data_IF_221975878078
#
_entry.id   IF_221975878078
#
_cell.length_a   1.000
_cell.length_b   1.000
_cell.length_c   1.000
_cell.angle_alpha   90.00
_cell.angle_beta   90.00
_cell.angle_gamma   90.00
#
_symmetry.space_group_name_H-M   'P 1'
#
loop_
_entity.id
_entity.type
_entity.pdbx_description
1 polymer ?
#
# COMPACT_ATOMS: atom_id res chain seq x y z
N UNK A 1 -14.42 -6.33 -73.21
CA UNK A 1 -13.48 -7.27 -72.53
C UNK A 1 -11.91 -6.94 -72.16
N UNK A 2 -11.37 -6.37 -71.48
CA UNK A 2 -10.20 -6.57 -71.05
C UNK A 2 -10.04 -7.76 -70.15
N UNK A 3 -9.08 -8.56 -70.05
CA UNK A 3 -9.11 -9.93 -69.49
C UNK A 3 -8.96 -9.89 -67.88
N UNK A 4 -9.52 -9.96 -67.75
CA UNK A 4 -9.36 -10.71 -65.70
C UNK A 4 -7.84 -11.23 -65.45
N UNK A 5 -6.97 -12.13 -66.60
CA UNK A 5 -6.13 -12.80 -66.32
C UNK A 5 -4.74 -11.82 -66.09
N UNK A 6 -4.77 -10.82 -67.02
CA UNK A 6 -3.46 -9.85 -66.96
C UNK A 6 -3.59 -9.24 -65.50
N UNK A 7 -4.60 -8.68 -64.74
CA UNK A 7 -4.32 -7.83 -63.61
C UNK A 7 -4.20 -8.85 -62.75
N UNK A 8 -4.89 -9.75 -62.45
CA UNK A 8 -4.08 -11.36 -61.77
C UNK A 8 -2.60 -11.51 -61.69
N UNK A 9 -2.37 -11.67 -62.85
CA UNK A 9 -0.79 -11.75 -63.16
C UNK A 9 -0.26 -10.54 -62.74
N UNK A 10 -0.53 -9.32 -62.93
CA UNK A 10 0.49 -7.88 -62.42
C UNK A 10 0.25 -7.86 -60.78
N UNK A 11 -0.62 -8.57 -60.84
CA UNK A 11 -0.86 -8.37 -59.32
C UNK A 11 -0.02 -9.52 -57.90
N UNK A 12 0.05 -10.88 -58.08
CA UNK A 12 0.95 -11.74 -58.02
C UNK A 12 2.48 -11.72 -58.48
N UNK A 13 3.05 -11.24 -59.80
CA UNK A 13 4.28 -11.34 -60.40
C UNK A 13 5.32 -10.10 -59.95
N UNK A 14 4.46 -8.81 -59.75
CA UNK A 14 4.88 -7.63 -59.20
C UNK A 14 5.88 -7.48 -57.49
N UNK A 15 4.81 -8.35 -56.88
CA UNK A 15 5.82 -8.44 -55.47
C UNK A 15 6.58 -9.73 -55.24
N UNK A 16 7.06 -10.65 -56.21
CA UNK A 16 7.83 -11.42 -56.44
C UNK A 16 9.35 -10.75 -57.41
N UNK A 17 8.93 -10.54 -58.63
CA UNK A 17 9.68 -9.20 -58.77
C UNK A 17 10.59 -8.57 -57.90
N UNK A 18 10.00 -7.93 -56.92
CA UNK A 18 10.50 -6.86 -56.15
C UNK A 18 11.19 -7.67 -54.95
N UNK A 19 10.39 -8.77 -54.75
CA UNK A 19 11.26 -9.64 -53.95
C UNK A 19 12.06 -10.52 -54.76
N UNK A 20 12.85 -10.43 -55.78
CA UNK A 20 13.92 -11.22 -56.70
C UNK A 20 15.18 -10.33 -56.43
N UNK A 21 14.84 -9.25 -56.85
CA UNK A 21 15.66 -8.00 -57.18
C UNK A 21 16.24 -7.21 -56.18
N UNK A 22 17.19 -8.13 -55.23
CA UNK A 22 17.61 -7.74 -54.23
C UNK A 22 19.14 -6.17 -54.16
N UNK A 23 19.00 -5.49 -54.96
CA UNK A 23 19.39 -4.00 -54.24
C UNK A 23 18.30 -2.55 -54.96
N UNK A 24 17.55 -2.82 -53.37
CA UNK A 24 17.41 -1.81 -53.00
C UNK A 24 17.56 -0.82 -51.63
N UNK A 25 17.65 0.00 -51.75
CA UNK A 25 18.53 0.94 -50.68
C UNK A 25 17.62 1.41 -49.37
N UNK A 26 17.66 0.04 -48.48
CA UNK A 26 17.36 0.08 -47.13
C UNK A 26 17.60 0.86 -46.32
N UNK A 27 19.05 1.63 -46.32
CA UNK A 27 19.52 3.14 -45.81
C UNK A 27 18.51 3.90 -45.85
N UNK A 28 17.82 4.57 -47.15
CA UNK A 28 17.33 5.96 -47.06
C UNK A 28 16.30 5.41 -46.53
N UNK A 29 15.17 4.34 -46.28
CA UNK A 29 13.99 4.26 -45.12
C UNK A 29 14.07 3.81 -43.61
N UNK A 30 15.23 3.76 -43.47
CA UNK A 30 16.20 3.45 -42.14
C UNK A 30 16.55 5.02 -41.14
N UNK A 31 16.67 6.39 -42.53
CA UNK A 31 17.00 7.36 -42.19
C UNK A 31 15.82 8.13 -42.21
N UNK A 32 14.53 7.95 -42.96
CA UNK A 32 13.44 8.56 -42.60
C UNK A 32 12.39 7.99 -41.85
N UNK A 33 12.66 6.88 -41.33
CA UNK A 33 12.25 6.22 -40.37
C UNK A 33 12.80 7.09 -38.76
N UNK A 34 13.83 6.90 -38.89
CA UNK A 34 14.64 7.86 -37.37
C UNK A 34 14.15 9.12 -37.51
N UNK A 35 13.71 9.94 -38.84
CA UNK A 35 13.92 11.32 -38.57
C UNK A 35 12.47 11.66 -38.14
N UNK A 36 11.48 10.81 -38.49
CA UNK A 36 10.14 10.60 -38.53
C UNK A 36 9.91 10.42 -36.99
N UNK A 37 10.56 9.34 -36.15
CA UNK A 37 11.24 9.22 -34.51
C UNK A 37 11.14 10.38 -34.40
N UNK A 38 12.35 10.53 -34.77
CA UNK A 38 12.79 12.29 -33.85
C UNK A 38 11.88 13.83 -33.96
N UNK A 39 11.09 13.59 -34.55
CA UNK A 39 9.94 14.42 -34.74
C UNK A 39 8.76 14.33 -34.08
N UNK A 40 8.44 12.99 -34.15
CA UNK A 40 7.27 12.32 -33.18
C UNK A 40 8.02 12.70 -32.06
N UNK A 41 8.96 11.93 -31.18
CA UNK A 41 9.55 11.97 -30.08
C UNK A 41 9.24 14.09 -29.42
N UNK A 42 9.82 14.63 -30.39
CA UNK A 42 10.20 16.31 -30.72
C UNK A 42 8.67 17.34 -30.23
N UNK A 43 7.71 16.29 -31.15
CA UNK A 43 5.96 16.74 -30.97
C UNK A 43 5.83 16.74 -29.51
N UNK A 44 5.94 14.74 -28.98
CA UNK A 44 5.40 14.29 -27.75
C UNK A 44 6.14 15.37 -26.99
N UNK A 45 7.31 15.46 -27.07
CA UNK A 45 7.98 16.29 -25.18
C UNK A 45 7.66 17.49 -25.42
N UNK A 46 6.85 18.33 -26.73
CA UNK A 46 6.83 19.95 -26.75
C UNK A 46 4.85 19.52 -25.71
N UNK A 47 4.28 18.33 -26.45
CA UNK A 47 3.09 18.50 -26.33
C UNK A 47 3.26 18.02 -24.43
N UNK A 48 3.49 17.02 -24.14
CA UNK A 48 4.31 16.65 -22.62
C UNK A 48 4.46 17.87 -21.64
N UNK A 49 5.25 18.82 -22.48
CA UNK A 49 6.09 19.96 -21.85
C UNK A 49 4.37 20.85 -21.26
N UNK A 50 3.62 20.89 -22.26
CA UNK A 50 2.75 21.93 -22.62
C UNK A 50 1.15 21.41 -21.56
N UNK A 51 1.01 19.90 -21.22
CA UNK A 51 -0.13 19.42 -20.66
C UNK A 51 0.78 19.26 -19.19
N UNK A 52 2.26 19.30 -18.71
CA UNK A 52 2.42 19.56 -17.52
C UNK A 52 2.13 20.57 -17.42
N UNK A 53 2.65 21.90 -17.65
CA UNK A 53 2.09 22.75 -17.06
C UNK A 53 0.75 23.36 -17.13
N UNK A 54 -0.21 23.17 -17.77
CA UNK A 54 -1.73 23.27 -17.24
C UNK A 54 -2.06 21.96 -16.19
N UNK A 55 -1.04 21.11 -15.73
CA UNK A 55 -1.62 20.27 -14.72
C UNK A 55 -0.47 20.40 -13.29
N UNK A 56 0.54 21.14 -13.81
CA UNK A 56 1.32 21.72 -12.29
C UNK A 56 0.17 22.16 -11.35
N UNK A 57 -0.42 22.67 -11.27
CA UNK A 57 -1.14 23.63 -10.06
C UNK A 57 -2.05 22.31 -9.75
N UNK A 58 -2.29 21.55 -10.36
CA UNK A 58 -3.09 20.75 -9.65
C UNK A 58 -2.44 19.49 -9.11
N UNK A 59 -1.49 18.96 -9.36
CA UNK A 59 -0.41 18.44 -8.94
C UNK A 59 0.60 18.79 -7.79
N UNK A 60 0.20 20.25 -7.79
CA UNK A 60 0.45 21.05 -5.95
C UNK A 60 -0.55 20.86 -5.08
N UNK A 61 -2.01 21.11 -5.57
CA UNK A 61 -3.19 20.54 -4.78
C UNK A 61 -2.86 18.85 -4.17
N UNK A 62 -2.66 17.72 -5.10
CA UNK A 62 -2.51 16.43 -4.80
C UNK A 62 -1.44 15.93 -3.96
N UNK A 63 -0.51 16.49 -4.42
CA UNK A 63 0.86 17.20 -2.86
C UNK A 63 0.43 17.46 -1.64
N UNK A 64 -0.37 18.90 -2.02
CA UNK A 64 -0.96 19.06 0.00
C UNK A 64 -1.88 18.11 0.38
N UNK A 65 -2.72 17.77 -0.56
CA UNK A 65 -3.63 16.40 -0.24
C UNK A 65 -2.55 15.83 0.43
N UNK A 66 -1.94 15.39 -0.04
CA UNK A 66 -0.64 13.73 0.70
C UNK A 66 -0.51 14.21 1.37
N UNK A 67 -0.07 15.06 1.79
CA UNK A 67 0.69 16.01 3.14
C UNK A 67 -0.30 15.77 4.47
N UNK A 68 -1.46 15.69 4.00
CA UNK A 68 -2.46 15.81 4.99
C UNK A 68 -3.23 14.01 5.35
N UNK A 69 -2.39 13.25 5.69
CA UNK A 69 -2.57 11.76 5.38
C UNK A 69 -3.69 11.61 6.30
N UNK A 70 -4.33 12.18 7.16
CA UNK A 70 -5.57 11.69 8.30
C UNK A 70 -6.51 11.82 7.57
N UNK A 71 -6.33 13.31 7.22
CA UNK A 71 -7.74 13.75 5.74
C UNK A 71 -8.00 12.84 4.71
N UNK A 72 -6.66 12.74 4.24
CA UNK A 72 -6.57 11.43 3.25
C UNK A 72 -8.10 10.14 3.30
N UNK A 73 -7.17 9.94 4.50
CA UNK A 73 -7.89 8.25 4.61
C UNK A 73 -9.60 8.81 5.01
N UNK A 74 -9.51 9.32 6.06
CA UNK A 74 -11.09 10.20 5.80
C UNK A 74 -11.94 10.35 4.60
N UNK A 75 -11.08 10.78 3.82
CA UNK A 75 -11.88 11.70 2.70
C UNK A 75 -12.34 10.11 1.20
N UNK A 76 -10.76 9.26 1.47
CA UNK A 76 -11.10 8.28 0.97
C UNK A 76 -12.20 7.29 1.34
N UNK A 77 -12.24 6.81 2.82
CA UNK A 77 -13.16 6.06 3.71
C UNK A 77 -14.88 6.35 2.88
N UNK A 78 -14.46 8.04 3.43
CA UNK A 78 -16.34 8.33 3.26
C UNK A 78 -16.73 7.84 1.56
N UNK A 79 -15.85 8.44 0.24
CA UNK A 79 -15.73 8.61 -0.69
C UNK A 79 -16.00 6.65 -0.98
N UNK A 80 -15.64 5.90 -0.25
CA UNK A 80 -15.91 4.43 -0.62
C UNK A 80 -17.06 3.83 -0.16
N UNK A 81 -17.23 4.29 1.02
CA UNK A 81 -18.45 4.49 1.70
C UNK A 81 -20.28 4.69 1.18
N UNK A 82 -19.79 5.86 0.24
CA UNK A 82 -20.53 6.30 -0.87
C UNK A 82 -20.73 5.25 -1.68
N UNK A 83 -19.78 4.98 -2.26
CA UNK A 83 -19.82 4.17 -3.69
C UNK A 83 -20.18 2.69 -2.71
N UNK A 84 -20.38 2.12 -1.50
CA UNK A 84 -20.63 1.08 -1.31
C UNK A 84 -22.32 1.10 -1.42
N UNK A 85 -23.12 2.68 -0.62
CA UNK A 85 -24.19 2.55 -0.52
C UNK A 85 -24.76 2.39 -1.87
N UNK A 86 -24.56 3.13 -3.10
CA UNK A 86 -25.41 3.38 -4.14
C UNK A 86 -25.29 1.68 -5.28
N UNK A 87 -24.21 1.22 -4.70
CA UNK A 87 -24.29 -0.58 -5.46
C UNK A 87 -24.82 -1.68 -4.39
N UNK A 88 -24.49 -1.70 -3.20
CA UNK A 88 -25.03 -3.01 -2.24
C UNK A 88 -26.40 -2.70 -1.31
N UNK A 89 -26.50 -1.33 -1.52
CA UNK A 89 -27.92 -0.76 -0.56
C UNK A 89 -28.92 0.26 -0.96
N UNK A 90 -29.01 0.62 -2.27
CA UNK A 90 -29.46 1.63 -3.51
C UNK A 90 -30.69 1.73 -2.53
N UNK A 91 -30.79 2.81 -2.44
CA UNK A 91 -32.21 3.72 -1.74
C UNK A 91 -31.79 3.87 -0.10
N UNK A 92 -31.40 3.88 0.61
CA UNK A 92 -31.07 4.11 1.90
C UNK A 92 -30.29 5.71 2.02
N UNK A 93 -30.40 6.57 2.63
CA UNK A 93 -29.63 7.58 2.41
C UNK A 93 -28.74 7.37 3.66
N UNK A 94 -27.72 8.27 3.84
CA UNK A 94 -27.03 8.62 4.71
C UNK A 94 -26.13 7.31 5.61
N UNK A 95 -26.37 6.32 5.08
CA UNK A 95 -26.32 5.12 5.57
C UNK A 95 -24.22 5.11 5.57
N UNK A 96 -23.47 5.40 4.86
CA UNK A 96 -22.28 5.43 4.83
C UNK A 96 -21.71 6.01 6.24
N UNK A 97 -22.32 7.59 6.78
CA UNK A 97 -22.09 7.99 8.07
C UNK A 97 -22.09 7.47 9.66
N UNK A 98 -23.00 7.31 8.88
CA UNK A 98 -23.58 6.12 10.41
C UNK A 98 -22.53 4.86 10.92
N UNK A 99 -22.48 4.27 9.33
CA UNK A 99 -21.38 2.98 9.56
C UNK A 99 -19.68 3.61 9.75
N UNK A 100 -19.62 4.88 8.94
CA UNK A 100 -18.13 5.30 9.28
C UNK A 100 -18.07 6.26 11.05
N UNK A 101 -19.20 6.49 11.23
CA UNK A 101 -19.26 6.86 12.79
C UNK A 101 -19.13 5.29 13.94
N UNK A 102 -19.87 4.85 13.24
CA UNK A 102 -19.62 3.45 14.32
C UNK A 102 -18.60 2.78 13.95
N UNK A 103 -17.71 2.43 13.10
CA UNK A 103 -16.32 1.95 13.09
C UNK A 103 -15.12 2.82 13.86
N UNK A 104 -15.62 4.18 13.55
CA UNK A 104 -14.58 4.88 14.66
C UNK A 104 -14.28 4.94 15.58
N UNK A 105 -15.71 4.57 16.39
CA UNK A 105 -15.76 4.16 17.79
C UNK A 105 -15.80 3.12 18.08
N UNK A 106 -15.64 2.38 17.20
CA UNK A 106 -15.05 0.50 17.50
C UNK A 106 -13.46 0.80 17.41
N UNK A 107 -12.97 1.34 16.76
CA UNK A 107 -11.20 2.05 16.07
C UNK A 107 -10.71 2.53 17.49
N UNK A 108 -11.37 3.47 18.17
CA UNK A 108 -11.07 4.05 18.95
C UNK A 108 -11.26 2.93 20.28
N UNK A 109 -12.29 1.77 20.33
CA UNK A 109 -11.92 1.38 21.21
C UNK A 109 -11.14 0.35 21.38
N UNK A 110 -10.62 0.21 20.26
CA UNK A 110 -9.87 -0.83 19.87
C UNK A 110 -8.24 -0.45 20.38
N UNK A 111 -8.08 1.05 19.84
CA UNK A 111 -6.90 1.93 20.56
C UNK A 111 -6.31 1.87 21.91
N UNK A 112 -7.99 1.82 22.62
CA UNK A 112 -8.02 2.44 24.00
C UNK A 112 -7.36 0.83 24.66
N UNK A 113 -7.86 -0.04 24.14
CA UNK A 113 -7.57 -1.20 24.37
C UNK A 113 -6.17 -1.70 24.51
N UNK A 114 -5.59 -1.12 22.91
CA UNK A 114 -4.27 -1.40 22.87
C UNK A 114 -3.07 -0.53 23.82
N UNK A 115 -3.53 0.54 24.29
CA UNK A 115 -2.75 1.36 25.12
C UNK A 115 -2.56 0.50 26.21
N UNK A 116 -3.89 0.15 26.68
CA UNK A 116 -3.81 -0.38 28.18
C UNK A 116 -3.04 -1.63 28.10
N UNK A 117 -3.18 -2.54 27.09
CA UNK A 117 -2.22 -3.73 27.08
C UNK A 117 -0.69 -3.30 26.83
N UNK A 118 -0.24 -2.72 26.08
CA UNK A 118 0.94 -1.98 26.41
C UNK A 118 1.45 -1.19 27.30
N UNK A 119 0.80 -0.62 28.39
CA UNK A 119 1.30 -0.48 29.67
C UNK A 119 2.01 -1.56 30.56
N UNK A 120 3.16 -2.14 30.52
CA UNK A 120 3.75 -2.82 31.41
C UNK A 120 3.17 -3.01 32.44
N UNK A 121 3.44 -1.45 33.27
CA UNK A 121 3.32 -1.38 34.92
C UNK A 121 1.83 -1.77 35.14
N UNK A 122 1.38 -2.56 35.47
CA UNK A 122 0.39 -3.15 36.19
C UNK A 122 0.41 -3.53 37.78
N UNK A 123 1.76 -3.40 38.16
CA UNK A 123 2.10 -3.41 39.20
C UNK A 123 1.62 -1.65 40.16
N UNK A 124 0.99 -2.15 41.18
CA UNK A 124 0.36 -0.69 42.11
C UNK A 124 1.62 -0.20 42.90
N UNK A 125 2.59 -0.49 42.59
CA UNK A 125 3.88 -0.43 43.22
C UNK A 125 4.81 0.62 42.22
N UNK A 126 4.93 1.83 42.70
CA UNK A 126 5.76 2.74 42.34
C UNK A 126 7.47 2.73 42.87
N UNK A 127 8.50 2.16 42.11
CA UNK A 127 9.91 1.88 42.87
C UNK A 127 10.57 3.35 42.70
N UNK A 128 11.08 3.92 43.59
CA UNK A 128 11.74 5.67 42.78
C UNK A 128 12.94 5.42 42.82
N UNK A 129 14.18 4.39 43.32
CA UNK A 129 15.13 3.88 42.70
C UNK A 129 15.08 2.26 42.86
N UNK A 130 16.36 2.17 42.40
CA UNK A 130 16.77 0.70 42.55
C UNK A 130 16.78 -0.09 43.84
N UNK A 131 17.34 0.85 44.35
CA UNK A 131 17.52 0.41 45.99
C UNK A 131 16.88 0.76 47.06
N UNK A 132 15.60 1.44 47.16
CA UNK A 132 14.71 2.06 47.98
C UNK A 132 13.24 1.20 47.96
N UNK A 133 12.94 -0.08 48.64
CA UNK A 133 11.99 -0.26 49.15
C UNK A 133 10.42 0.72 49.49
N UNK A 134 10.84 1.84 49.77
CA UNK A 134 9.48 2.81 50.06
C UNK A 134 8.15 3.31 49.18
N UNK A 135 7.35 2.23 49.90
CA UNK A 135 5.95 2.57 49.22
C UNK A 135 5.56 3.48 49.49
N UNK A 136 5.47 4.46 48.08
CA UNK A 136 4.28 5.58 48.33
C UNK A 136 2.75 5.25 48.28
N UNK A 137 2.35 4.85 49.44
CA UNK A 137 1.13 4.22 49.33
C UNK A 137 0.01 4.98 48.21
N UNK A 138 0.05 6.45 48.20
CA UNK A 138 -0.49 7.74 48.29
C UNK A 138 -0.31 7.85 46.51
N UNK A 139 0.55 7.61 46.11
CA UNK A 139 1.00 7.52 44.73
C UNK A 139 -0.04 6.37 43.52
N UNK A 140 0.02 5.07 44.59
CA UNK A 140 -0.61 3.96 43.95
C UNK A 140 -1.75 4.27 44.34
N UNK A 141 -2.35 5.14 45.23
CA UNK A 141 -3.79 4.80 45.00
C UNK A 141 -4.45 5.85 44.09
N UNK A 142 -3.46 7.15 43.91
CA UNK A 142 -3.85 8.22 42.60
C UNK A 142 -3.98 6.90 41.30
N UNK A 143 -2.77 6.40 41.12
CA UNK A 143 -2.68 5.87 39.75
C UNK A 143 -3.94 4.62 39.45
N UNK A 144 -4.13 3.94 40.30
CA UNK A 144 -5.13 3.16 40.68
C UNK A 144 -6.90 4.53 40.12
N UNK A 145 -6.94 5.03 41.05
CA UNK A 145 -8.09 5.96 40.68
C UNK A 145 -7.78 6.77 39.48
N UNK A 146 -6.68 6.94 38.63
CA UNK A 146 -7.10 7.62 37.33
C UNK A 146 -6.70 6.78 36.13
N UNK A 147 -6.37 5.35 36.52
CA UNK A 147 -6.89 4.04 35.63
C UNK A 147 -8.69 3.58 35.63
N UNK A 148 -9.19 3.68 36.94
CA UNK A 148 -10.66 3.11 36.57
C UNK A 148 -11.53 4.54 36.26
N UNK A 149 -10.65 5.97 36.56
CA UNK A 149 -11.61 6.74 35.75
C UNK A 149 -11.89 6.70 34.10
N UNK A 150 -10.25 6.52 33.84
CA UNK A 150 -10.33 6.12 32.40
C UNK A 150 -11.27 5.28 31.82
N UNK A 151 -11.13 4.03 32.62
CA UNK A 151 -11.89 2.69 32.24
C UNK A 151 -13.59 3.06 32.69
N UNK A 152 -13.84 3.55 33.14
CA UNK A 152 -15.33 4.29 33.74
C UNK A 152 -15.54 5.07 32.50
N UNK A 153 -14.80 6.32 32.34
CA UNK A 153 -15.15 7.12 31.10
C UNK A 153 -15.30 6.55 29.70
N UNK A 154 -14.49 5.69 29.17
CA UNK A 154 -14.40 4.71 28.36
C UNK A 154 -15.77 3.99 27.96
N UNK A 155 -16.40 3.09 29.12
CA UNK A 155 -17.56 2.41 29.28
C UNK A 155 -18.51 3.64 28.98
N UNK A 156 -18.74 4.71 29.53
CA UNK A 156 -20.09 5.80 29.40
C UNK A 156 -19.54 5.89 27.84
N UNK A 157 -18.44 6.32 27.41
CA UNK A 157 -18.68 7.25 25.86
C UNK A 157 -19.13 5.99 25.44
N UNK A 158 -18.76 4.42 25.36
CA UNK A 158 -19.39 3.46 24.75
C UNK A 158 -20.88 3.54 25.05
N UNK A 159 -21.54 3.52 25.93
CA UNK A 159 -22.80 3.42 26.73
C UNK A 159 -23.37 4.66 25.78
N UNK A 160 -22.90 5.84 25.93
CA UNK A 160 -23.38 7.04 25.42
C UNK A 160 -23.32 7.05 23.87
N UNK A 161 -22.54 6.79 23.35
CA UNK A 161 -22.09 6.65 21.73
C UNK A 161 -23.62 5.30 21.40
N UNK A 162 -23.45 4.34 22.44
CA UNK A 162 -24.40 3.09 21.43
C UNK A 162 -25.90 3.77 21.83
N UNK A 163 -26.61 4.46 22.72
CA UNK A 163 -27.37 5.57 23.17
C UNK A 163 -27.92 6.27 22.03
N UNK A 164 -26.61 7.26 21.67
CA UNK A 164 -27.16 8.27 20.68
C UNK A 164 -27.87 7.65 19.37
N UNK A 165 -26.70 6.31 18.97
CA UNK A 165 -27.24 5.42 17.90
C UNK A 165 -28.59 4.80 17.73
N UNK A 166 -28.74 4.09 19.20
CA UNK A 166 -30.04 3.52 19.58
C UNK A 166 -31.60 4.62 19.72
N UNK A 167 -31.20 5.93 20.08
CA UNK A 167 -32.16 6.57 19.66
C UNK A 167 -32.32 7.61 18.65
N UNK A 168 -31.28 7.49 17.78
CA UNK A 168 -31.79 8.05 16.95
C UNK A 168 -32.62 8.01 16.04
N UNK A 169 -33.47 8.63 15.43
CA UNK A 169 -34.44 7.72 14.60
C UNK A 169 -33.88 8.04 13.10
N UNK A 170 -33.42 7.87 12.77
CA UNK A 170 -32.02 7.98 11.94
C UNK A 170 -31.95 6.46 11.59
N UNK A 171 -31.70 5.10 12.42
CA UNK A 171 -31.56 4.04 12.81
C UNK A 171 -32.98 3.26 12.23
N UNK A 172 -33.82 3.82 11.95
CA UNK A 172 -35.08 3.48 11.46
C UNK A 172 -34.80 2.05 10.24
N UNK A 173 -33.95 3.48 9.48
CA UNK A 173 -33.70 2.86 8.06
C UNK A 173 -32.64 2.24 7.92
N UNK A 174 -31.69 2.48 8.89
CA UNK A 174 -30.10 1.61 9.00
C UNK A 174 -30.60 0.39 8.81
N UNK A 175 -30.57 -0.75 7.33
CA UNK A 175 -30.79 -2.03 7.15
C UNK A 175 -29.04 -2.06 6.57
N UNK A 176 -27.90 -2.51 7.03
CA UNK A 176 -27.27 -2.95 5.90
C UNK A 176 -27.35 -4.55 5.69
N UNK A 177 -27.35 -4.55 4.37
CA UNK A 177 -26.58 -5.67 3.92
C UNK A 177 -25.45 -6.37 4.61
N UNK A 178 -25.22 -7.84 5.09
CA UNK A 178 -24.28 -8.68 5.29
C UNK A 178 -23.20 -8.22 4.73
N UNK A 179 -23.67 -8.29 3.23
CA UNK A 179 -22.20 -7.75 2.30
C UNK A 179 -21.77 -6.75 2.15
N UNK A 180 -22.69 -5.61 2.69
CA UNK A 180 -22.01 -3.95 2.64
C UNK A 180 -21.19 -4.20 4.25
N UNK A 181 -21.94 -4.74 5.02
CA UNK A 181 -20.95 -4.51 6.35
C UNK A 181 -19.33 -5.47 6.23
N UNK A 182 -19.33 -6.31 5.87
CA UNK A 182 -18.42 -6.89 5.04
C UNK A 182 -17.00 -6.39 4.46
N UNK A 183 -17.49 -5.88 3.71
CA UNK A 183 -16.86 -4.99 2.47
C UNK A 183 -16.21 -4.23 2.98
N UNK A 184 -17.36 -3.23 3.52
CA UNK A 184 -16.72 -2.02 4.26
C UNK A 184 -16.23 -1.74 5.37
N UNK A 185 -15.85 -2.64 6.49
CA UNK A 185 -15.29 -3.57 7.09
C UNK A 185 -14.07 -3.59 7.24
N UNK A 186 -13.94 -4.65 6.12
CA UNK A 186 -12.81 -4.67 5.81
C UNK A 186 -12.25 -3.97 4.74
N UNK A 187 -13.09 -3.21 4.27
CA UNK A 187 -11.79 -1.52 3.37
C UNK A 187 -11.45 -0.89 5.09
N UNK A 188 -12.29 -0.41 5.84
CA UNK A 188 -11.92 0.46 6.94
C UNK A 188 -10.49 -0.41 7.66
N UNK A 189 -10.43 -1.72 7.81
CA UNK A 189 -9.25 -2.38 8.38
C UNK A 189 -8.23 -2.52 7.91
N UNK A 190 -8.01 -1.97 6.39
CA UNK A 190 -7.42 -2.11 5.88
C UNK A 190 -6.53 -0.29 5.79
N UNK A 191 -7.73 0.58 6.10
CA UNK A 191 -7.09 1.91 5.73
C UNK A 191 -7.17 2.95 7.11
N UNK A 192 -7.63 1.93 8.36
CA UNK A 192 -7.91 2.92 9.86
C UNK A 192 -6.44 2.60 10.48
N UNK A 193 -5.73 3.41 10.96
CA UNK A 193 -4.31 3.51 11.35
C UNK A 193 -3.93 2.47 12.39
N UNK A 194 -4.57 2.28 13.28
CA UNK A 194 -4.90 1.46 14.63
C UNK A 194 -5.30 -0.19 14.56
N UNK A 195 -5.87 0.04 13.37
CA UNK A 195 -6.11 -2.06 12.76
C UNK A 195 -4.66 -2.25 11.62
N UNK A 196 -4.39 -0.85 10.59
CA UNK A 196 -2.86 -1.15 10.18
C UNK A 196 -1.90 -1.50 10.94
N UNK A 197 -1.59 -0.76 12.04
CA UNK A 197 -0.44 -0.95 12.68
C UNK A 197 -0.64 -2.70 13.74
N UNK A 198 -1.72 -3.01 14.27
CA UNK A 198 -1.99 -4.17 14.78
C UNK A 198 -1.68 -4.90 13.67
N UNK A 199 -2.39 -5.19 12.60
CA UNK A 199 -2.39 -6.12 11.55
C UNK A 199 -0.54 -6.43 10.91
N UNK A 200 0.12 -5.25 10.91
CA UNK A 200 1.28 -5.17 10.43
C UNK A 200 1.96 -5.96 11.31
N UNK A 201 1.79 -5.34 12.80
CA UNK A 201 2.44 -6.19 13.84
C UNK A 201 2.36 -8.01 13.71
N UNK A 202 1.36 -8.28 13.44
CA UNK A 202 1.10 -9.66 13.30
C UNK A 202 1.53 -10.24 12.09
N UNK A 203 1.60 -9.60 11.29
CA UNK A 203 2.02 -9.88 10.00
C UNK A 203 3.69 -10.14 10.05
N UNK A 204 4.74 -8.80 10.40
CA UNK A 204 5.77 -9.53 10.82
C UNK A 204 6.10 -10.48 11.83
N UNK A 205 5.35 -10.53 12.84
CA UNK A 205 5.61 -11.91 13.78
C UNK A 205 5.59 -13.27 12.96
N UNK A 206 5.08 -12.97 12.19
CA UNK A 206 4.43 -14.10 10.85
C UNK A 206 5.76 -14.70 10.00
N UNK A 207 6.45 -13.99 9.91
CA UNK A 207 8.07 -13.56 9.16
C UNK A 207 7.68 -14.52 7.66
N UNK A 208 6.92 -14.20 7.14
CA UNK A 208 6.80 -14.34 5.73
C UNK A 208 8.17 -14.59 4.70
N UNK A 209 8.27 -15.63 4.26
CA UNK A 209 9.47 -16.30 3.48
C UNK A 209 9.27 -15.23 1.87
N UNK A 210 8.03 -15.09 1.64
CA UNK A 210 8.05 -14.41 0.39
C UNK A 210 8.28 -13.03 0.46
N UNK A 211 8.08 -11.93 1.55
CA UNK A 211 8.73 -10.69 1.71
C UNK A 211 10.16 -10.49 2.22
N UNK A 212 11.19 -11.47 2.18
CA UNK A 212 12.23 -11.03 2.63
C UNK A 212 12.90 -10.65 3.97
N UNK A 213 11.72 -10.70 4.72
CA UNK A 213 11.89 -9.97 6.28
C UNK A 213 11.89 -8.22 5.60
N UNK A 214 11.16 -7.97 5.08
CA UNK A 214 10.76 -6.57 4.51
C UNK A 214 9.15 -6.00 4.62
N UNK A 215 8.86 -7.20 5.60
CA UNK A 215 7.16 -6.62 5.54
C UNK A 215 6.76 -5.36 5.43
N UNK A 216 7.29 -4.37 6.79
CA UNK A 216 7.55 -3.04 6.92
C UNK A 216 7.27 -2.02 5.88
N UNK A 217 8.07 -2.56 4.76
CA UNK A 217 8.24 -1.79 3.44
C UNK A 217 6.90 -2.18 2.22
N UNK A 218 6.62 -3.41 2.34
CA UNK A 218 5.85 -3.77 1.78
C UNK A 218 4.39 -3.91 1.62
N UNK A 219 4.08 -4.01 3.07
CA UNK A 219 2.27 -4.14 3.67
C UNK A 219 1.85 -2.87 3.52
N UNK A 220 1.82 -1.45 3.70
CA UNK A 220 2.07 -0.28 3.00
C UNK A 220 1.52 -0.31 1.31
N UNK A 221 2.29 -0.92 0.93
CA UNK A 221 1.80 -0.89 -0.47
C UNK A 221 0.67 -2.03 -0.63
N UNK A 222 0.56 -3.52 -0.07
CA UNK A 222 0.27 -4.43 -0.62
C UNK A 222 -1.47 -3.37 0.08
N UNK A 223 -1.29 -3.05 1.17
CA UNK A 223 -3.02 -2.31 1.34
C UNK A 223 -3.16 -1.41 1.02
N UNK A 224 -2.90 -0.19 0.42
CA UNK A 224 -2.66 0.75 -1.06
C UNK A 224 -3.74 -0.14 -2.26
N UNK A 225 -3.07 -0.93 -2.60
CA UNK A 225 -3.36 -2.07 -3.99
C UNK A 225 -4.95 -2.39 -3.62
N UNK A 226 -4.28 -3.38 -2.16
CA UNK A 226 -5.63 -3.47 -1.84
C UNK A 226 -6.55 -2.83 -1.97
N UNK A 227 -6.90 -2.13 -1.89
CA UNK A 227 -8.04 -0.77 -1.16
C UNK A 227 -8.29 -0.06 -2.51
N UNK A 228 -7.70 -0.40 -3.65
CA UNK A 228 -7.75 0.71 -4.60
C UNK A 228 -8.23 -0.48 -5.29
N UNK A 229 -7.56 -1.60 -5.38
CA UNK A 229 -8.55 -3.10 -6.27
C UNK A 229 -9.61 -3.42 -6.14
N UNK A 230 -10.28 -3.18 -4.65
CA UNK A 230 -11.74 -3.26 -4.11
C UNK A 230 -12.70 -2.11 -4.30
N UNK A 231 -12.02 -0.85 -4.47
CA UNK A 231 -12.40 0.30 -4.96
C UNK A 231 -12.95 0.15 -6.48
N UNK A 232 -12.07 -0.14 -7.15
CA UNK A 232 -11.75 -0.75 -8.48
C UNK A 232 -12.92 -0.99 -8.85
N UNK A 233 -12.86 -2.27 -8.28
CA UNK A 233 -14.12 -3.66 -8.35
C UNK A 233 -15.87 -2.99 -8.14
N UNK A 234 -15.59 -2.64 -7.49
CA UNK A 234 -17.29 -1.86 -6.74
C UNK A 234 -17.58 -0.59 -7.91
N UNK A 235 -16.53 -0.07 -8.35
CA UNK A 235 -17.14 1.27 -9.06
C UNK A 235 -17.62 0.45 -10.81
N UNK A 236 -17.10 -0.61 -11.45
CA UNK A 236 -17.62 -1.48 -12.38
C UNK A 236 -19.12 -1.35 -12.16
N UNK A 237 -19.65 -2.11 -11.24
CA UNK A 237 -21.10 -2.00 -11.79
C UNK A 237 -21.31 -0.78 -11.19
N UNK A 238 -20.89 0.53 -10.79
CA UNK A 238 -21.92 1.84 -10.32
C UNK A 238 -21.55 2.56 -11.90
N UNK A 239 -20.39 2.46 -12.62
CA UNK A 239 -20.12 2.80 -14.17
C UNK A 239 -21.32 2.07 -15.02
N UNK A 240 -21.88 0.96 -14.72
CA UNK A 240 -22.86 0.46 -15.51
C UNK A 240 -24.16 0.70 -15.43
N UNK A 241 -24.90 0.99 -14.33
CA UNK A 241 -26.18 1.23 -13.67
C UNK A 241 -26.49 1.75 -12.86
N UNK A 242 -25.19 2.83 -12.66
CA UNK A 242 -25.40 4.11 -11.63
C UNK A 242 -24.95 5.44 -11.98
N UNK A 243 -25.22 5.91 -10.96
CA UNK A 243 -24.69 7.40 -11.49
C UNK A 243 -23.29 8.22 -11.67
N UNK A 244 -23.53 8.76 -12.62
CA UNK A 244 -21.93 8.81 -12.70
C UNK A 244 -21.04 9.61 -12.19
N UNK A 245 -21.57 10.65 -11.19
CA UNK A 245 -21.03 11.90 -10.16
C UNK A 245 -20.12 10.48 -9.17
N UNK A 246 -20.88 9.95 -8.36
CA UNK A 246 -19.84 9.39 -7.47
C UNK A 246 -19.05 8.39 -8.25
N UNK A 247 -18.84 8.03 -9.35
CA UNK A 247 -18.11 7.20 -10.47
C UNK A 247 -16.78 7.84 -10.48
N UNK A 248 -17.51 8.88 -10.76
CA UNK A 248 -16.20 9.64 -11.63
C UNK A 248 -15.52 10.48 -10.23
N UNK A 249 -15.73 10.43 -8.99
CA UNK A 249 -15.22 10.82 -7.65
C UNK A 249 -14.69 10.17 -7.08
N UNK A 250 -14.96 8.48 -6.85
CA UNK A 250 -14.80 7.23 -7.00
C UNK A 250 -13.33 7.11 -7.66
N UNK A 251 -13.35 7.05 -9.30
CA UNK A 251 -12.06 6.96 -9.73
C UNK A 251 -11.11 7.54 -9.71
N UNK A 252 -11.13 9.02 -9.41
CA UNK A 252 -10.53 9.83 -9.16
C UNK A 252 -9.84 9.86 -7.77
N UNK A 253 -10.48 9.70 -6.65
CA UNK A 253 -9.88 9.85 -5.36
C UNK A 253 -9.40 8.40 -5.02
N UNK A 254 -10.31 7.46 -4.89
CA UNK A 254 -10.22 6.02 -4.53
C UNK A 254 -9.11 5.02 -5.66
N UNK A 255 -9.47 5.33 -6.79
CA UNK A 255 -8.38 4.47 -7.36
C UNK A 255 -7.02 5.08 -7.91
N UNK A 256 -7.15 6.61 -8.75
CA UNK A 256 -5.91 7.30 -9.46
C UNK A 256 -5.04 8.24 -8.14
N UNK A 257 -5.69 9.04 -7.43
CA UNK A 257 -4.92 9.46 -5.74
C UNK A 257 -4.29 8.55 -5.42
N UNK A 258 -4.99 7.59 -5.18
CA UNK A 258 -4.70 6.58 -4.01
C UNK A 258 -3.53 5.57 -4.77
N UNK A 259 -3.33 5.18 -6.26
CA UNK A 259 -2.35 4.66 -6.65
C UNK A 259 -1.53 5.71 -7.11
N UNK A 260 -1.51 6.57 -7.26
CA UNK A 260 -0.16 8.08 -7.14
C UNK A 260 0.39 8.29 -5.96
N UNK A 261 -0.37 7.79 -4.39
CA UNK A 261 0.37 7.84 -3.41
C UNK A 261 0.89 6.82 -3.37
N UNK A 262 0.35 6.05 -3.42
CA UNK A 262 1.32 4.50 -3.37
C UNK A 262 2.52 4.59 -4.05
N UNK A 263 2.61 4.78 -5.32
CA UNK A 263 3.60 5.18 -6.43
C UNK A 263 4.83 5.73 -5.58
N UNK A 264 4.27 6.70 -5.30
CA UNK A 264 5.40 7.96 -4.74
C UNK A 264 5.71 8.06 -3.46
N UNK A 265 5.06 7.67 -2.61
CA UNK A 265 5.44 7.67 -1.13
C UNK A 265 6.18 5.86 -0.91
N UNK A 266 5.35 5.51 -1.13
CA UNK A 266 6.08 3.88 -0.81
C UNK A 266 6.27 2.95 -1.37
N UNK A 267 6.38 2.97 -2.81
CA UNK A 267 6.81 2.02 -3.88
C UNK A 267 7.76 2.52 -4.22
N UNK A 268 8.04 3.70 -4.77
CA UNK A 268 9.21 4.32 -5.19
C UNK A 268 10.25 4.29 -4.00
N UNK A 269 10.05 4.08 -2.48
CA UNK A 269 10.88 3.76 -1.51
C UNK A 269 11.43 1.84 -1.55
N UNK A 270 10.23 1.50 -1.74
CA UNK A 270 10.75 -0.24 -1.62
C UNK A 270 11.05 -0.75 -2.89
N UNK A 271 11.05 0.09 -3.99
CA UNK A 271 12.18 -0.18 -5.10
C UNK A 271 13.65 0.54 -4.74
N UNK A 272 13.53 1.51 -4.39
CA UNK A 272 15.31 1.94 -4.01
C UNK A 272 15.68 0.75 -3.06
N UNK A 273 15.23 0.92 -2.26
CA UNK A 273 15.57 -0.13 -0.45
C UNK A 273 15.32 -1.93 -1.46
N UNK A 274 14.99 -2.06 -2.24
CA UNK A 274 14.78 -3.54 -2.92
C UNK A 274 16.69 -3.54 -3.81
N UNK A 275 16.71 -2.34 -4.58
CA UNK A 275 17.95 -2.14 -5.70
C UNK A 275 19.22 -2.34 -4.88
N UNK A 276 18.95 -1.94 -3.31
CA UNK A 276 20.53 -1.96 -2.70
C UNK A 276 20.73 -3.95 -2.32
N UNK A 277 19.88 -4.54 -2.20
CA UNK A 277 20.33 -6.31 -2.29
C UNK A 277 19.97 -6.62 -3.30
N UNK A 278 19.66 -6.30 -4.51
CA UNK A 278 19.37 -6.91 -6.08
C UNK A 278 20.71 -7.74 -6.45
N UNK A 279 21.84 -6.89 -5.67
CA UNK A 279 22.59 -7.92 -6.93
C UNK A 279 23.29 -8.89 -6.14
N UNK A 280 22.91 -9.01 -4.93
CA UNK A 280 22.91 -10.28 -4.08
C UNK A 280 22.06 -11.37 -4.23
N UNK A 281 22.60 -12.31 -4.36
CA UNK A 281 21.76 -13.42 -5.25
C UNK A 281 21.04 -14.33 -3.61
N UNK A 282 20.27 -15.37 -4.41
CA UNK A 282 19.74 -15.92 -3.18
C UNK A 282 20.55 -16.94 -2.54
N UNK A 283 20.71 -17.48 -1.69
CA UNK A 283 20.59 -19.04 -0.74
C UNK A 283 19.74 -20.10 -1.19
N UNK A 284 20.07 -21.48 -1.74
CA UNK A 284 19.67 -22.31 -2.08
C UNK A 284 19.45 -22.98 -0.51
N UNK A 285 18.17 -23.92 -0.76
CA UNK A 285 18.16 -24.74 0.79
C UNK A 285 19.05 -25.32 1.17
N UNK A 286 20.05 -25.82 0.12
CA UNK A 286 21.17 -26.62 0.27
C UNK A 286 22.27 -26.17 1.30
N UNK A 287 22.25 -24.47 0.98
CA UNK A 287 23.38 -23.62 0.75
C UNK A 287 22.74 -23.14 2.84
N UNK A 288 21.71 -23.07 2.69
CA UNK A 288 20.99 -22.68 4.03
C UNK A 288 21.51 -23.27 4.96
N UNK A 289 20.76 -24.35 4.90
CA UNK A 289 21.14 -25.34 5.82
C UNK A 289 22.64 -26.31 6.20
N UNK A 290 23.37 -25.85 5.70
CA UNK A 290 24.83 -26.28 5.92
C UNK A 290 25.82 -24.91 6.39
N UNK A 291 25.06 -23.98 6.66
CA UNK A 291 25.24 -22.43 7.50
C UNK A 291 24.34 -22.17 8.92
N UNK A 292 23.87 -23.52 10.00
CA UNK A 292 23.01 -23.42 10.72
C UNK A 292 21.86 -22.56 11.23
N UNK A 293 21.70 -22.35 9.92
CA UNK A 293 20.56 -21.06 9.72
C UNK A 293 20.23 -20.21 10.27
N UNK A 294 21.18 -19.74 11.42
CA UNK A 294 21.01 -18.68 11.76
C UNK A 294 21.82 -17.38 11.62
N UNK A 295 20.61 -16.50 11.32
CA UNK A 295 21.59 -14.65 11.07
C UNK A 295 22.28 -13.91 12.04
N UNK A 296 23.71 -13.92 11.64
CA UNK A 296 25.16 -13.32 12.47
C UNK A 296 24.18 -11.82 12.85
N UNK A 297 23.65 -10.97 12.12
CA UNK A 297 22.98 -9.90 12.69
C UNK A 297 21.58 -10.05 13.47
N UNK A 298 20.74 -10.39 13.42
CA UNK A 298 19.62 -10.30 14.15
C UNK A 298 19.57 -11.73 15.52
N UNK A 299 20.15 -12.44 14.91
CA UNK A 299 20.42 -13.81 15.98
C UNK A 299 18.99 -14.81 15.86
N UNK A 300 17.82 -14.45 14.63
CA UNK A 300 16.98 -15.12 14.29
C UNK A 300 17.21 -16.62 13.31
N UNK A 301 16.65 -17.45 13.12
CA UNK A 301 16.55 -18.21 12.36
C UNK A 301 16.40 -17.73 10.69
N UNK A 302 16.40 -18.07 9.80
CA UNK A 302 16.51 -17.57 8.49
C UNK A 302 15.89 -18.77 7.39
N UNK A 303 14.75 -18.30 7.06
CA UNK A 303 14.33 -18.99 6.15
C UNK A 303 14.29 -19.20 4.71
N UNK A 304 15.06 -17.70 4.53
CA UNK A 304 15.25 -17.28 3.16
C UNK A 304 16.66 -16.28 3.69
N UNK A 305 17.95 -16.50 2.96
CA UNK A 305 18.93 -15.30 3.03
C UNK A 305 19.33 -15.08 1.34
N UNK A 306 20.26 -13.74 1.55
CA UNK A 306 21.02 -13.56 0.41
C UNK A 306 22.38 -13.81 0.53
N UNK A 307 22.83 -13.68 -0.36
CA UNK A 307 24.54 -14.35 -0.30
C UNK A 307 25.53 -12.97 -0.73
N UNK A 308 26.78 -12.72 0.03
CA UNK A 308 27.46 -11.47 -0.39
C UNK A 308 28.51 -11.98 -0.92
N UNK A 309 29.16 -11.72 -1.85
CA UNK A 309 30.40 -12.02 -2.49
C UNK A 309 31.43 -12.81 -1.69
N UNK A 310 31.65 -12.32 -0.63
CA UNK A 310 32.23 -13.23 0.00
C UNK A 310 31.70 -14.56 1.23
N UNK A 311 30.84 -15.27 0.13
CA UNK A 311 30.05 -16.19 0.91
C UNK A 311 29.78 -16.40 2.24
N UNK A 312 29.43 -14.97 2.73
CA UNK A 312 28.23 -15.19 4.07
C UNK A 312 26.67 -14.81 3.74
N UNK A 313 26.02 -15.29 4.62
CA UNK A 313 25.04 -15.45 4.24
C UNK A 313 23.72 -14.45 5.52
N UNK A 314 23.21 -13.81 5.09
CA UNK A 314 22.53 -13.07 6.32
C UNK A 314 20.83 -12.77 5.24
N UNK A 315 19.96 -12.50 6.27
CA UNK A 315 18.16 -12.14 5.97
C UNK A 315 18.52 -11.16 5.02
N UNK A 316 17.41 -10.94 4.03
CA UNK A 316 17.65 -9.56 2.89
C UNK A 316 17.77 -8.08 3.81
N UNK A 317 16.76 -7.99 4.59
CA UNK A 317 16.09 -7.22 5.72
C UNK A 317 17.43 -6.65 6.32
N UNK A 318 18.29 -7.60 7.11
CA UNK A 318 19.64 -7.33 7.65
C UNK A 318 20.73 -7.11 7.02
N UNK A 319 20.84 -7.16 5.47
CA UNK A 319 22.08 -7.30 5.11
C UNK A 319 21.31 -5.66 4.23
N UNK A 320 20.35 -5.35 3.87
CA UNK A 320 19.79 -3.99 3.02
C UNK A 320 20.43 -2.84 4.56
N UNK A 321 20.21 -2.97 5.66
CA UNK A 321 20.21 -2.36 7.00
C UNK A 321 21.63 -1.84 7.23
N UNK A 322 22.28 -3.00 6.71
CA UNK A 322 23.74 -3.06 6.99
C UNK A 322 24.62 -2.15 6.45
N UNK A 323 24.18 -2.62 4.25
CA UNK A 323 24.70 -1.99 3.18
C UNK A 323 24.17 -0.48 2.96
N UNK A 324 23.85 0.09 3.73
CA UNK A 324 23.22 1.04 4.00
C UNK A 324 24.23 2.30 4.95
N UNK A 325 25.07 1.31 5.76
CA UNK A 325 25.87 1.91 6.92
C UNK A 325 27.11 1.80 6.62
N UNK A 326 27.48 0.55 5.87
CA UNK A 326 28.92 0.16 5.42
C UNK A 326 29.07 -0.81 4.00
N UNK A 327 29.81 -0.39 3.32
CA UNK A 327 30.23 -1.20 2.37
C UNK A 327 31.02 -2.80 2.46
N UNK A 328 31.34 -2.90 3.91
CA UNK A 328 32.13 -4.24 4.31
C UNK A 328 31.22 -5.34 5.04
N UNK A 329 31.66 -6.48 4.95
CA UNK A 329 31.17 -7.38 5.39
C UNK A 329 30.09 -7.51 6.90
N UNK A 330 29.49 -7.91 7.67
CA UNK A 330 29.85 -7.60 8.80
C UNK A 330 30.37 -8.34 9.33
N UNK A 331 30.29 -10.10 8.92
CA UNK A 331 31.15 -11.07 9.86
C UNK A 331 32.92 -10.87 9.23
N UNK A 332 33.56 -11.24 7.93
CA UNK A 332 34.67 -11.31 7.36
C UNK A 332 35.33 -9.32 7.28
N UNK A 333 34.64 -8.44 7.63
CA UNK A 333 34.92 -6.87 6.87
C UNK A 333 35.32 -6.66 5.65
N UNK A 334 35.69 -7.90 4.90
CA UNK A 334 35.42 -7.66 3.26
C UNK A 334 34.77 -6.99 2.47
N UNK A 335 35.14 -5.45 1.29
CA UNK A 335 34.31 -5.09 0.98
C UNK A 335 33.20 -5.72 -0.41
N UNK A 336 32.14 -5.46 -0.03
CA UNK A 336 30.95 -5.80 -1.01
C UNK A 336 31.26 -5.95 -1.95
N UNK A 337 32.06 -6.22 -2.55
CA UNK A 337 32.62 -6.03 -4.77
C UNK A 337 32.30 -7.31 -5.09
N UNK A 338 31.57 -7.31 -5.99
CA UNK A 338 31.33 -8.37 -7.20
C UNK A 338 32.83 -7.82 -7.97
N UNK A 339 33.36 -8.97 -8.41
CA UNK A 339 34.59 -9.23 -9.00
C UNK A 339 33.98 -9.30 -10.37
#
# INVERSE_FOLDING_TARGET
MVNKFEVFYSFFVLPMIVSANYYYPVKGLKGIAHKLYEFWHSIESGVMRFLWKFYQPVDRVERAYFRLKNLCVMFNQICFFMICDNVLVPGQKVTCLYTLMFYNVLAYCVAYIKELVEKEDWSPYVHITDRSNIRHLAMSATKIVLEWTKAVTFIITIVFMLLVFGLETGLENYKPSVSYTIVTFLYYLLTEKVFVEMLTMLINYSQIAVLENMESLWLPVLFQLATAGASSLLLVPLIVWGPYRPALVGLYVNVYLRLKDSYTSNLKELTTERALIAPYRFATPEELGSFDDVCAVCLNPMKLARITPCHHIFHGDCLRKWVKTSNHCPLCKRELKFD
#
